data_IF_909866043633
#
_entry.id   IF_909866043633
#
_cell.length_a   1.000
_cell.length_b   1.000
_cell.length_c   1.000
_cell.angle_alpha   90.00
_cell.angle_beta   90.00
_cell.angle_gamma   90.00
#
_symmetry.space_group_name_H-M   'P 1'
#
loop_
_entity.id
_entity.type
_entity.pdbx_description
1 polymer ?
#
# COMPACT_ATOMS: atom_id res chain seq x y z
N UNK A 1 2.96 2.64 7.38
CA UNK A 1 1.81 1.48 7.20
C UNK A 1 1.41 0.21 8.07
N UNK A 2 2.09 -0.11 8.34
CA UNK A 2 1.80 -1.53 9.17
C UNK A 2 0.70 -0.95 10.58
N UNK A 3 1.17 -0.23 11.33
CA UNK A 3 0.36 -0.03 12.27
C UNK A 3 -0.67 0.69 12.19
N UNK A 4 -0.92 1.72 10.79
CA UNK A 4 -2.63 1.95 10.91
C UNK A 4 -3.22 1.42 9.90
N UNK A 5 -2.85 -0.07 9.09
CA UNK A 5 -3.57 -0.97 8.06
C UNK A 5 -4.14 -2.00 9.73
N UNK A 6 -3.20 -2.39 10.94
CA UNK A 6 -3.63 -3.12 11.84
C UNK A 6 -4.76 -2.29 12.55
N UNK A 7 -4.49 -1.01 12.76
CA UNK A 7 -5.58 -0.66 13.88
C UNK A 7 -7.14 -0.27 12.82
N UNK A 8 -6.96 0.05 11.81
CA UNK A 8 -8.29 0.12 11.07
C UNK A 8 -8.59 -1.27 10.29
N UNK A 9 -7.86 -2.17 10.35
CA UNK A 9 -8.57 -3.45 9.92
C UNK A 9 -8.97 -4.44 11.05
N UNK A 10 -8.41 -4.31 12.10
CA UNK A 10 -8.63 -5.47 13.53
C UNK A 10 -9.35 -4.70 14.41
N UNK A 11 -10.07 -5.12 15.57
CA UNK A 11 -9.97 -5.03 16.66
C UNK A 11 -10.30 -5.87 17.70
N UNK A 12 -10.69 -5.35 19.33
CA UNK A 12 -10.50 -6.70 20.13
C UNK A 12 -11.62 -7.61 19.93
N UNK A 13 -12.27 -7.58 19.34
CA UNK A 13 -13.63 -8.61 18.40
C UNK A 13 -12.53 -9.68 17.75
N UNK A 14 -11.77 -9.03 17.19
CA UNK A 14 -10.47 -9.59 15.83
C UNK A 14 -9.13 -9.30 15.92
N UNK A 15 -8.50 -9.89 16.88
CA UNK A 15 -7.43 -9.37 17.25
C UNK A 15 -6.30 -10.28 16.04
N UNK A 16 -5.42 -9.64 15.80
CA UNK A 16 -4.51 -9.84 15.05
C UNK A 16 -2.77 -9.96 15.51
N UNK A 17 -2.29 -10.91 15.61
CA UNK A 17 -0.91 -11.47 15.87
C UNK A 17 0.47 -10.92 14.36
N UNK A 18 1.51 -10.64 14.26
CA UNK A 18 2.16 -10.42 13.68
C UNK A 18 3.41 -11.38 13.26
N UNK A 19 3.39 -12.28 12.90
CA UNK A 19 4.55 -13.57 13.44
C UNK A 19 6.11 -12.80 12.69
N UNK A 20 5.99 -12.45 11.49
CA UNK A 20 6.91 -11.95 10.40
C UNK A 20 6.48 -10.50 9.98
N UNK A 21 7.58 -9.92 9.54
CA UNK A 21 7.93 -8.85 8.58
C UNK A 21 8.45 -8.89 7.16
N UNK A 22 7.90 -9.50 6.14
CA UNK A 22 9.05 -10.01 4.75
C UNK A 22 8.90 -7.97 4.23
N UNK A 23 10.18 -8.35 3.83
CA UNK A 23 10.56 -6.83 3.01
C UNK A 23 11.40 -7.50 1.57
N UNK A 24 11.70 -6.40 0.94
CA UNK A 24 12.61 -6.38 -0.09
C UNK A 24 13.74 -5.82 -0.16
N UNK A 25 14.91 -6.41 0.46
CA UNK A 25 16.12 -6.65 0.99
C UNK A 25 17.25 -5.60 0.48
N UNK A 26 17.44 -5.03 -0.41
CA UNK A 26 18.26 -4.36 -1.06
C UNK A 26 17.89 -3.24 -2.17
N UNK A 27 16.88 -1.98 -1.24
CA UNK A 27 16.79 -0.88 -1.97
C UNK A 27 18.09 -0.23 -2.33
N UNK A 28 18.28 0.01 -3.82
CA UNK A 28 19.37 0.63 -4.58
C UNK A 28 20.04 1.97 -3.77
N UNK A 29 18.96 2.87 -3.32
CA UNK A 29 19.15 4.22 -2.59
C UNK A 29 18.88 4.27 -1.62
N UNK A 30 18.76 3.51 -0.44
CA UNK A 30 18.22 3.74 0.90
C UNK A 30 18.40 2.41 1.65
N UNK A 31 19.37 1.97 2.34
CA UNK A 31 19.38 0.73 3.01
C UNK A 31 18.32 0.82 4.25
N UNK A 32 17.82 -0.26 4.48
CA UNK A 32 16.29 -0.34 5.25
C UNK A 32 16.83 -0.82 7.13
N UNK A 33 16.50 0.29 7.98
CA UNK A 33 16.40 0.56 8.96
C UNK A 33 15.87 -0.67 9.60
N UNK A 34 15.98 -1.43 9.91
CA UNK A 34 15.56 -2.38 11.03
C UNK A 34 14.93 -1.59 12.67
N UNK A 35 15.83 -0.88 12.77
CA UNK A 35 15.82 -0.48 14.07
C UNK A 35 15.09 0.81 14.29
N UNK A 36 14.82 1.55 13.43
CA UNK A 36 14.28 2.31 12.92
C UNK A 36 12.71 1.95 12.60
N UNK A 37 12.30 0.86 12.33
CA UNK A 37 11.05 0.25 12.00
C UNK A 37 10.68 0.04 13.21
N UNK A 38 11.17 -1.18 13.97
CA UNK A 38 11.15 -1.43 15.24
C UNK A 38 10.75 -0.64 15.82
N UNK A 39 11.21 0.77 15.89
CA UNK A 39 11.24 2.09 16.93
C UNK A 39 10.06 2.66 16.71
N UNK A 40 9.47 3.02 15.36
CA UNK A 40 7.71 3.00 14.57
C UNK A 40 6.71 2.17 14.87
N UNK A 41 6.93 0.98 15.23
CA UNK A 41 5.90 0.13 15.89
C UNK A 41 6.06 -0.06 17.09
N UNK A 42 6.70 0.51 17.71
CA UNK A 42 6.74 -0.40 19.31
C UNK A 42 6.71 1.22 20.04
N UNK A 43 7.26 2.34 19.48
CA UNK A 43 7.85 3.25 20.38
C UNK A 43 6.37 3.85 20.99
N UNK A 44 6.31 4.66 22.01
CA UNK A 44 4.99 5.33 22.84
C UNK A 44 5.33 6.80 22.80
N UNK A 45 4.33 6.76 23.92
CA UNK A 45 3.75 7.80 24.23
C UNK A 45 4.43 9.55 24.35
N UNK A 46 6.47 9.47 24.67
CA UNK A 46 7.57 10.28 24.73
C UNK A 46 7.08 11.32 23.12
N UNK A 47 6.51 10.86 22.07
CA UNK A 47 6.90 11.22 20.94
C UNK A 47 5.70 12.10 20.48
N UNK A 48 4.41 11.70 21.33
CA UNK A 48 2.93 12.47 21.17
C UNK A 48 2.21 11.25 20.08
N UNK A 49 2.85 10.16 20.00
CA UNK A 49 2.19 9.29 18.75
C UNK A 49 1.53 8.10 19.60
N UNK A 50 -0.27 7.90 18.95
CA UNK A 50 -0.79 6.85 19.24
C UNK A 50 0.30 5.30 19.62
N UNK A 51 -0.14 4.96 20.85
CA UNK A 51 0.80 2.95 20.65
C UNK A 51 0.22 2.12 19.80
N UNK A 52 0.78 0.78 19.56
CA UNK A 52 0.22 0.02 19.35
C UNK A 52 -0.95 -0.05 20.13
N UNK A 53 -2.34 -1.00 19.05
CA UNK A 53 -3.06 -1.14 20.26
C UNK A 53 -3.49 -2.58 20.85
N UNK A 54 -3.77 -2.98 22.09
CA UNK A 54 -3.60 -4.02 22.77
C UNK A 54 -4.17 -5.30 22.04
N UNK A 55 -5.09 -5.10 20.86
CA UNK A 55 -5.42 -5.83 20.06
C UNK A 55 -4.91 -6.41 18.66
N UNK A 56 -3.46 -5.70 18.22
CA UNK A 56 -2.46 -5.88 17.60
C UNK A 56 -1.21 -6.98 18.46
N UNK A 57 -1.27 -7.70 18.65
CA UNK A 57 0.22 -8.89 19.20
C UNK A 57 1.44 -8.89 18.17
N UNK A 58 2.45 -8.70 18.88
CA UNK A 58 4.02 -9.53 17.71
C UNK A 58 4.21 -10.48 18.89
N UNK A 59 4.69 -10.88 18.02
CA UNK A 59 4.92 -12.33 18.34
C UNK A 59 6.16 -12.52 19.11
N UNK A 60 6.98 -13.31 20.34
CA UNK A 60 7.97 -13.23 20.64
C UNK A 60 9.09 -13.19 19.64
N UNK A 61 9.06 -14.29 18.43
CA UNK A 61 10.06 -14.77 17.51
C UNK A 61 9.67 -13.57 16.48
N UNK A 62 8.72 -12.57 16.53
CA UNK A 62 8.77 -11.67 15.32
C UNK A 62 9.99 -11.62 14.47
N UNK A 63 10.49 -11.48 13.41
CA UNK A 63 11.73 -11.35 12.74
C UNK A 63 11.60 -10.23 11.48
N UNK A 64 12.12 -9.42 11.04
CA UNK A 64 12.02 -9.12 9.51
C UNK A 64 13.39 -9.65 8.80
N UNK A 65 12.48 -10.21 7.82
CA UNK A 65 13.03 -11.30 6.77
C UNK A 65 13.14 -10.30 5.53
N UNK A 66 14.72 -10.65 4.98
CA UNK A 66 15.01 -10.11 3.89
C UNK A 66 15.02 -10.47 2.61
N UNK A 67 14.05 -11.03 1.82
CA UNK A 67 13.85 -11.59 0.50
C UNK A 67 13.87 -10.99 -0.97
N UNK A 68 14.35 -11.45 -1.26
CA UNK A 68 14.78 -11.03 -3.29
C UNK A 68 13.35 -10.65 -3.47
N UNK A 69 12.69 -9.86 -4.21
CA UNK A 69 11.50 -9.98 -4.81
C UNK A 69 11.30 -10.19 -6.49
N UNK A 70 12.59 -10.66 -6.89
CA UNK A 70 12.50 -11.70 -8.18
C UNK A 70 11.99 -13.05 -7.74
N UNK A 71 10.82 -13.21 -8.08
CA UNK A 71 10.38 -14.52 -7.63
C UNK A 71 10.86 -15.23 -8.48
N UNK A 72 11.61 -15.29 -9.27
CA UNK A 72 12.17 -16.24 -10.27
C UNK A 72 13.71 -16.89 -9.77
N UNK A 73 14.17 -16.38 -8.53
CA UNK A 73 15.27 -16.21 -7.64
C UNK A 73 14.97 -17.76 -6.77
N UNK A 74 13.24 -17.96 -6.43
CA UNK A 74 12.82 -18.64 -5.72
C UNK A 74 12.12 -20.20 -6.10
N UNK A 75 12.15 -21.15 -5.45
CA UNK A 75 11.70 -22.64 -5.94
C UNK A 75 10.35 -22.27 -6.42
N UNK A 76 9.73 -22.44 -7.30
CA UNK A 76 7.93 -22.23 -7.69
C UNK A 76 7.39 -22.87 -6.55
N UNK A 77 6.33 -22.59 -6.01
CA UNK A 77 5.52 -22.84 -5.16
C UNK A 77 5.68 -22.96 -3.48
N UNK A 78 7.36 -22.39 -3.49
CA UNK A 78 7.73 -22.40 -2.46
C UNK A 78 7.00 -21.21 -1.43
N UNK A 79 7.40 -21.08 -0.36
CA UNK A 79 7.27 -19.67 0.44
C UNK A 79 7.71 -18.54 0.24
N UNK A 80 8.97 -18.78 -0.16
CA UNK A 80 9.75 -17.44 -0.48
C UNK A 80 9.22 -17.28 -2.50
N UNK A 81 8.76 -18.14 -2.72
CA UNK A 81 8.30 -17.81 -4.04
C UNK A 81 6.94 -17.13 -3.94
N UNK A 82 6.18 -17.41 -3.11
CA UNK A 82 5.13 -16.90 -2.85
C UNK A 82 4.97 -15.38 -2.00
N UNK A 83 5.79 -14.87 -1.16
CA UNK A 83 6.24 -13.79 -0.42
C UNK A 83 6.61 -12.99 -1.60
N UNK A 84 7.99 -12.79 -2.62
CA UNK A 84 8.58 -12.51 -3.75
C UNK A 84 7.03 -12.15 -4.73
N UNK A 85 5.94 -13.06 -4.53
CA UNK A 85 5.40 -12.45 -5.63
C UNK A 85 4.36 -11.60 -5.14
N UNK A 86 4.41 -12.00 -3.33
CA UNK A 86 3.39 -10.81 -2.80
C UNK A 86 4.08 -9.70 -2.57
N UNK A 87 5.19 -9.27 -2.94
CA UNK A 87 5.91 -8.12 -2.82
C UNK A 87 5.82 -7.67 -3.83
N UNK A 88 6.09 -8.15 -5.04
CA UNK A 88 6.39 -7.78 -6.42
C UNK A 88 4.69 -7.23 -6.69
N UNK A 89 3.35 -7.74 -6.01
CA UNK A 89 2.22 -7.46 -6.18
C UNK A 89 1.84 -5.99 -5.39
N UNK A 90 2.51 -6.11 -4.26
CA UNK A 90 2.71 -4.82 -2.99
C UNK A 90 2.96 -3.60 -4.46
N UNK A 91 4.06 -3.72 -4.84
CA UNK A 91 4.93 -2.65 -5.45
C UNK A 91 4.14 -2.07 -6.52
N UNK A 92 3.41 -3.33 -7.76
CA UNK A 92 2.59 -2.89 -8.46
C UNK A 92 1.62 -2.41 -7.90
N UNK A 93 0.73 -2.71 -6.80
CA UNK A 93 -0.20 -1.65 -6.39
C UNK A 93 0.06 -0.34 -5.89
N UNK A 94 1.46 -0.27 -5.38
CA UNK A 94 1.85 1.17 -5.03
C UNK A 94 2.09 1.84 -6.19
N UNK A 95 2.59 1.14 -7.15
CA UNK A 95 3.39 2.26 -8.07
C UNK A 95 1.93 2.24 -9.24
N UNK A 96 0.95 1.72 -9.50
CA UNK A 96 -0.18 2.12 -9.85
C UNK A 96 -0.85 2.90 -9.35
N UNK A 97 -0.90 3.06 -7.67
CA UNK A 97 -1.72 4.24 -7.41
C UNK A 97 -1.02 5.56 -7.31
N UNK A 98 0.21 5.25 -7.61
CA UNK A 98 1.33 6.84 -7.68
C UNK A 98 1.02 7.10 -8.86
N UNK A 99 0.78 6.63 -10.11
CA UNK A 99 1.12 6.85 -11.90
C UNK A 99 -0.52 7.49 -11.26
N UNK A 100 -1.56 6.43 -11.05
CA UNK A 100 -3.04 7.24 -11.56
C UNK A 100 -2.79 8.67 -10.97
N UNK A 101 -2.42 8.76 -9.57
CA UNK A 101 -2.86 9.99 -8.85
C UNK A 101 -1.93 11.50 -9.08
N UNK A 102 -0.38 10.76 -9.03
CA UNK A 102 0.68 12.14 -9.34
C UNK A 102 1.22 11.57 -10.55
N UNK A 103 0.99 10.58 -11.57
CA UNK A 103 1.79 10.56 -13.02
C UNK A 103 0.78 10.74 -13.98
N UNK A 104 1.20 10.51 -15.22
CA UNK A 104 0.76 10.86 -16.55
C UNK A 104 -0.38 9.82 -17.03
N UNK A 105 -1.00 9.25 -15.95
CA UNK A 105 -2.02 7.92 -16.55
C UNK A 105 -2.96 8.70 -17.33
N UNK A 106 -3.23 7.61 -18.79
CA UNK A 106 -4.16 7.91 -19.58
C UNK A 106 -4.93 6.76 -19.35
N UNK A 107 -6.61 7.25 -19.67
CA UNK A 107 -7.41 5.91 -20.04
C UNK A 107 -7.28 5.26 -20.79
N UNK A 108 -7.15 4.00 -20.41
CA UNK A 108 -6.61 2.82 -21.57
C UNK A 108 -8.16 2.21 -21.91
N UNK A 109 -8.14 2.24 -23.17
CA UNK A 109 -9.30 1.67 -24.05
C UNK A 109 -9.37 0.19 -23.93
N UNK A 110 -8.74 -0.64 -23.73
CA UNK A 110 -8.07 -2.01 -23.95
C UNK A 110 -6.81 -2.64 -23.81
N UNK A 111 -6.86 -3.84 -23.03
CA UNK A 111 -5.47 -4.25 -22.59
C UNK A 111 -5.12 -4.68 -24.40
N UNK A 112 -3.67 -4.29 -24.10
CA UNK A 112 -3.18 -4.99 -25.58
C UNK A 112 -2.84 -6.54 -25.51
N UNK A 113 -3.14 -6.84 -26.68
CA UNK A 113 -3.23 -8.31 -27.32
C UNK A 113 -1.36 -8.75 -27.76
N UNK A 114 -1.72 -9.99 -27.58
CA UNK A 114 -0.19 -11.03 -28.20
C UNK A 114 0.65 -9.81 -29.49
N UNK A 115 1.40 -8.79 -29.38
CA UNK A 115 2.14 -8.79 -30.86
C UNK A 115 1.68 -7.18 -30.77
N UNK A 116 0.40 -6.60 -29.98
CA UNK A 116 0.81 -5.17 -30.21
C UNK A 116 1.88 -4.30 -29.60
N UNK A 117 1.51 -2.77 -30.02
CA UNK A 117 2.87 -2.04 -29.55
C UNK A 117 1.96 -1.59 -28.37
N UNK A 118 2.92 -1.74 -27.29
CA UNK A 118 2.27 -1.17 -26.07
C UNK A 118 3.51 0.47 -25.67
N UNK A 119 2.50 1.44 -25.98
CA UNK A 119 3.24 2.51 -26.14
C UNK A 119 3.36 3.23 -24.53
N UNK A 120 2.49 2.88 -23.43
CA UNK A 120 2.24 3.12 -22.09
C UNK A 120 1.80 1.51 -21.14
N UNK A 121 2.87 1.13 -21.59
CA UNK A 121 2.77 -0.21 -20.07
C UNK A 121 2.43 0.32 -18.81
N UNK A 122 2.85 1.42 -18.46
CA UNK A 122 2.11 2.04 -17.06
C UNK A 122 0.57 2.23 -16.48
N UNK A 123 0.27 2.72 -17.67
CA UNK A 123 -1.23 2.80 -17.67
C UNK A 123 -2.23 2.02 -17.88
N UNK A 124 -1.72 0.69 -18.92
CA UNK A 124 -1.92 -0.88 -18.74
C UNK A 124 -2.17 -1.03 -17.40
N UNK A 125 -1.23 -1.54 -16.81
CA UNK A 125 -1.04 -2.14 -15.29
C UNK A 125 -1.21 -1.67 -14.12
N UNK A 126 -1.73 -0.39 -14.42
CA UNK A 126 -2.78 0.76 -13.74
C UNK A 126 -4.15 0.32 -14.03
N UNK A 127 -4.73 -0.11 -14.85
CA UNK A 127 -6.09 -0.04 -15.58
C UNK A 127 -6.67 -0.71 -14.22
N UNK A 128 -6.30 -2.03 -14.05
CA UNK A 128 -7.41 -2.59 -13.07
C UNK A 128 -7.61 -1.66 -11.69
N UNK A 129 -6.81 -1.01 -11.01
CA UNK A 129 -6.79 -0.44 -9.76
C UNK A 129 -7.48 0.83 -10.16
N UNK A 130 -7.12 1.77 -11.50
CA UNK A 130 -8.62 2.69 -12.03
C UNK A 130 -9.97 2.25 -11.93
N UNK A 131 -10.19 1.36 -12.50
CA UNK A 131 -11.50 0.95 -12.76
C UNK A 131 -12.10 0.51 -11.09
N UNK A 132 -11.28 0.06 -10.39
CA UNK A 132 -11.62 -0.35 -9.05
C UNK A 132 -11.99 0.58 -8.48
N UNK A 133 -11.23 1.70 -8.44
CA UNK A 133 -11.47 2.99 -8.10
C UNK A 133 -12.75 3.63 -8.59
N UNK A 134 -12.68 3.55 -9.82
CA UNK A 134 -13.89 4.36 -10.50
C UNK A 134 -14.88 3.67 -9.87
N UNK A 135 -15.36 2.37 -9.40
CA UNK A 135 -16.00 1.12 -8.85
C UNK A 135 -16.53 2.07 -7.38
N UNK A 136 -15.59 2.17 -6.87
CA UNK A 136 -15.59 3.01 -5.33
C UNK A 136 -16.28 3.88 -5.17
N UNK A 137 -15.84 4.85 -6.50
CA UNK A 137 -16.44 6.03 -7.00
C UNK A 137 -18.00 6.47 -7.18
N UNK A 138 -18.40 5.04 -7.65
CA UNK A 138 -19.90 4.77 -8.16
C UNK A 138 -20.97 4.64 -6.72
N UNK A 139 -20.09 3.94 -5.77
CA UNK A 139 -20.94 3.55 -4.72
C UNK A 139 -22.22 2.81 -4.95
N UNK A 140 -23.02 2.60 -5.87
CA UNK A 140 -24.45 2.37 -5.86
C UNK A 140 -23.83 0.91 -6.26
N UNK A 141 -24.59 -0.17 -6.41
CA UNK A 141 -24.26 -1.75 -6.72
C UNK A 141 -22.93 -2.26 -5.93
N UNK A 142 -22.19 -1.02 -6.05
CA UNK A 142 -20.52 -1.90 -5.74
C UNK A 142 -20.33 -1.91 -4.47
N UNK A 143 -21.33 -1.18 -3.20
CA UNK A 143 -21.17 -1.00 -1.79
C UNK A 143 -21.77 -2.66 -1.11
N UNK A 144 -22.29 -2.98 -1.93
CA UNK A 144 -22.90 -5.10 -2.00
C UNK A 144 -21.99 -5.45 -2.00
N UNK A 145 -20.98 -5.29 -3.12
CA UNK A 145 -20.38 -6.36 -3.18
C UNK A 145 -19.40 -7.07 -2.88
N UNK A 146 -18.65 -8.21 -2.63
CA UNK A 146 -17.60 -8.88 -1.87
C UNK A 146 -16.46 -7.87 -1.80
N UNK A 147 -16.01 -7.43 -2.96
CA UNK A 147 -15.23 -6.36 -3.52
C UNK A 147 -14.76 -5.44 -2.60
N UNK A 148 -16.10 -4.66 -2.50
CA UNK A 148 -16.00 -3.35 -2.18
C UNK A 148 -15.38 -3.36 -0.24
N UNK A 149 -15.91 -4.53 0.73
CA UNK A 149 -15.05 -4.60 1.78
C UNK A 149 -13.49 -5.40 1.73
N UNK A 150 -13.26 -5.75 0.78
CA UNK A 150 -12.15 -6.26 0.34
C UNK A 150 -11.14 -4.74 -0.18
N UNK A 151 -11.47 -3.87 0.00
CA UNK A 151 -10.38 -2.31 -0.63
C UNK A 151 -11.12 -1.36 -0.35
N UNK A 152 -9.70 -1.00 0.50
CA UNK A 152 -9.98 0.72 0.96
C UNK A 152 -8.78 1.44 0.73
N UNK A 153 -8.70 2.45 -0.30
CA UNK A 153 -7.84 3.40 -0.48
C UNK A 153 -8.11 4.62 0.14
N UNK A 154 -6.87 4.87 1.24
CA UNK A 154 -6.99 6.16 1.88
C UNK A 154 -5.59 7.19 1.90
N UNK A 155 -5.86 8.08 1.78
CA UNK A 155 -5.11 9.67 1.54
C UNK A 155 -4.35 9.21 3.19
N UNK A 156 -3.16 9.01 3.35
CA UNK A 156 -2.02 9.28 4.35
C UNK A 156 -1.91 10.76 4.38
N UNK A 157 -2.34 11.46 5.44
CA UNK A 157 -1.85 12.68 5.50
C UNK A 157 -0.70 12.82 6.70
N UNK A 158 0.60 13.61 7.15
CA UNK A 158 1.66 13.42 7.63
C UNK A 158 1.49 15.35 8.40
N UNK A 159 0.84 15.30 9.84
CA UNK A 159 1.02 16.24 10.55
C UNK A 159 2.13 16.20 11.27
N UNK A 160 2.62 17.54 11.98
CA UNK A 160 3.60 17.57 13.19
C UNK A 160 3.36 16.43 14.25
N UNK A 161 2.22 16.34 14.59
CA UNK A 161 2.07 15.60 15.93
C UNK A 161 0.46 13.89 15.57
N UNK A 162 0.20 14.18 13.75
CA UNK A 162 -0.74 13.91 13.83
C UNK A 162 -0.52 12.51 12.66
N UNK A 163 -0.98 11.41 12.80
CA UNK A 163 -1.53 10.69 11.00
C UNK A 163 -2.57 10.44 11.04
N UNK A 164 -3.55 11.41 9.76
CA UNK A 164 -5.00 11.30 9.62
C UNK A 164 -4.79 10.50 8.12
N UNK A 165 -5.91 9.00 8.33
CA UNK A 165 -6.24 8.50 7.64
C UNK A 165 -7.33 8.99 6.69
N UNK A 166 -7.51 9.77 5.55
CA UNK A 166 -8.71 9.99 5.05
C UNK A 166 -9.31 9.12 4.20
N UNK A 167 -10.28 8.61 3.96
CA UNK A 167 -10.94 7.75 2.99
C UNK A 167 -10.52 8.84 1.68
N UNK A 168 -10.24 8.47 0.71
CA UNK A 168 -9.94 8.55 -0.60
C UNK A 168 -11.57 9.26 -0.92
N UNK A 169 -12.43 10.38 -1.10
CA UNK A 169 -13.29 10.78 -1.94
C UNK A 169 -12.54 11.09 -3.78
N UNK A 170 -12.93 10.69 -4.10
CA UNK A 170 -12.19 10.89 -5.56
C UNK A 170 -12.94 11.77 -6.45
N UNK A 171 -14.18 12.77 -6.24
CA UNK A 171 -14.59 14.05 -6.67
C UNK A 171 -13.74 14.84 -6.72
N UNK A 172 -12.89 14.88 -5.71
CA UNK A 172 -12.25 16.16 -5.73
C UNK A 172 -10.16 16.35 -6.19
N UNK A 173 -10.01 15.21 -6.80
CA UNK A 173 -8.90 15.12 -7.69
C UNK A 173 -8.23 16.05 -8.51
N UNK A 174 -9.55 17.09 -9.03
CA UNK A 174 -8.83 18.59 -9.59
C UNK A 174 -9.46 19.50 -8.98
N UNK A 175 -9.49 19.71 -7.34
CA UNK A 175 -10.24 21.11 -6.83
C UNK A 175 -9.67 21.42 -5.54
N UNK A 176 -8.48 21.11 -5.43
CA UNK A 176 -7.57 21.31 -4.24
C UNK A 176 -5.95 21.90 -4.69
N UNK A 177 -6.16 23.05 -4.90
CA UNK A 177 -4.97 23.72 -5.54
C UNK A 177 -3.43 23.34 -5.13
N UNK A 178 -2.55 22.58 -5.93
CA UNK A 178 -1.05 22.57 -5.65
C UNK A 178 -0.32 23.62 -5.15
N UNK A 179 -0.94 24.72 -4.44
CA UNK A 179 0.14 26.03 -4.35
C UNK A 179 1.56 25.26 -2.91
N UNK A 180 1.20 24.16 -1.92
CA UNK A 180 2.04 23.73 -1.30
C UNK A 180 3.22 22.92 -1.97
N UNK A 181 3.26 21.82 -3.12
CA UNK A 181 4.43 21.30 -3.43
C UNK A 181 5.42 21.68 -4.37
N UNK A 182 5.25 23.49 -5.11
CA UNK A 182 6.13 24.03 -5.74
C UNK A 182 7.44 24.89 -4.80
N UNK A 183 6.96 24.73 -3.39
CA UNK A 183 8.05 25.56 -2.64
C UNK A 183 9.20 24.34 -1.80
N UNK A 184 9.24 23.22 -2.50
CA UNK A 184 10.80 22.26 -1.59
C UNK A 184 11.16 21.23 -2.89
N UNK A 185 11.53 22.23 -4.11
CA UNK A 185 12.63 21.41 -4.87
C UNK A 185 13.70 23.11 -4.98
#
# INVERSE_FOLDING_TARGET
LLKGAAHFLYSDKDRVEVLRIICDGQPEHRPFNEERILWQLLIEEETGRTPLRDYVLIHPEACIEHLSSDHKDHVLDSEEYVHANFLQVADILLGSVRHIFYGTYKNVSRVPELGDVCEDKRSVVAMPVWEMLKKVERGYGFMHSGHYRAFTISRMKFGSNYIAFNRLNLPNLHSEEDETMMSLF
#
